data_IF_078230743942
#
_entry.id   IF_078230743942
#
_cell.length_a   1.000
_cell.length_b   1.000
_cell.length_c   1.000
_cell.angle_alpha   90.00
_cell.angle_beta   90.00
_cell.angle_gamma   90.00
#
_symmetry.space_group_name_H-M   'P 1'
#
loop_
_entity.id
_entity.type
_entity.pdbx_description
1 polymer ?
#
# COMPACT_ATOMS: atom_id res chain seq x y z
N UNK A 1 -15.58 4.67 12.51
CA UNK A 1 -15.34 3.25 12.52
C UNK A 1 -15.54 3.44 11.10
N UNK A 2 -14.66 3.39 10.33
CA UNK A 2 -14.89 3.20 9.06
C UNK A 2 -15.44 1.93 8.47
N UNK A 3 -16.20 1.55 8.81
CA UNK A 3 -16.79 -0.12 7.43
C UNK A 3 -15.97 0.21 6.24
N UNK A 4 -15.24 -0.04 5.71
CA UNK A 4 -14.72 -0.18 3.89
C UNK A 4 -15.68 -1.07 3.25
N UNK A 5 -15.92 -0.63 1.91
CA UNK A 5 -16.95 -1.57 1.43
C UNK A 5 -17.15 -3.46 1.45
N UNK A 6 -15.97 -3.98 1.81
CA UNK A 6 -15.57 -5.33 2.01
C UNK A 6 -16.17 -5.73 3.70
N UNK A 7 -16.54 -4.63 4.41
CA UNK A 7 -16.96 -4.84 5.91
C UNK A 7 -14.96 -5.35 6.71
N UNK A 8 -14.34 -4.63 6.37
CA UNK A 8 -13.53 -4.74 6.47
C UNK A 8 -12.41 -3.36 7.70
N UNK A 9 -12.16 -3.44 8.69
CA UNK A 9 -12.15 -2.88 9.62
C UNK A 9 -10.64 -2.58 9.60
N UNK A 10 -9.87 -1.32 9.52
CA UNK A 10 -8.57 -0.87 9.12
C UNK A 10 -8.31 -1.00 10.60
N UNK A 11 -7.35 -1.35 11.43
CA UNK A 11 -6.15 -1.36 12.17
C UNK A 11 -4.60 -1.34 12.58
N UNK A 12 -3.61 -0.47 13.60
CA UNK A 12 -2.62 -0.80 12.93
C UNK A 12 -2.15 -2.13 13.07
N UNK A 13 -2.61 -3.52 13.88
CA UNK A 13 -2.11 -4.45 13.99
C UNK A 13 -2.48 -5.07 12.35
N UNK A 14 -3.49 -5.08 11.91
CA UNK A 14 -3.95 -5.46 10.65
C UNK A 14 -2.99 -4.71 9.20
N UNK A 15 -2.13 -3.23 9.36
CA UNK A 15 -1.74 -2.54 8.97
C UNK A 15 -0.19 -3.62 8.95
N UNK A 16 0.74 -3.91 10.28
CA UNK A 16 1.82 -4.83 10.26
C UNK A 16 1.61 -6.06 10.16
N UNK A 17 0.51 -6.97 10.13
CA UNK A 17 0.28 -7.80 9.48
C UNK A 17 0.41 -7.86 8.23
N UNK A 18 -0.24 -7.30 7.45
CA UNK A 18 0.04 -6.67 6.03
C UNK A 18 1.00 -6.80 5.19
N UNK A 19 1.89 -6.02 6.04
CA UNK A 19 3.70 -5.78 6.08
C UNK A 19 4.17 -6.83 6.09
N UNK A 20 4.40 -7.50 6.91
CA UNK A 20 4.64 -8.99 7.17
C UNK A 20 4.28 -10.03 6.27
N UNK A 21 3.10 -9.92 5.97
CA UNK A 21 2.38 -10.84 4.61
C UNK A 21 3.42 -10.17 3.12
N UNK A 22 3.48 -9.29 3.22
CA UNK A 22 3.98 -8.29 1.92
C UNK A 22 5.59 -8.45 1.82
N UNK A 23 5.98 -8.59 2.76
CA UNK A 23 7.43 -9.35 3.10
C UNK A 23 7.99 -10.89 2.84
N UNK A 24 6.75 -11.11 3.08
CA UNK A 24 7.03 -13.01 2.78
C UNK A 24 6.50 -13.36 1.80
N UNK A 25 6.30 -12.32 0.88
CA UNK A 25 4.97 -12.61 -0.36
C UNK A 25 6.27 -12.76 -1.53
N UNK A 26 7.19 -13.97 -1.77
CA UNK A 26 7.71 -14.64 -3.15
C UNK A 26 6.95 -14.79 -4.22
N UNK A 27 7.60 -13.75 -5.29
CA UNK A 27 7.26 -14.04 -6.88
C UNK A 27 7.24 -15.20 -6.94
N UNK A 28 6.43 -15.95 -7.79
CA UNK A 28 7.19 -17.27 -8.38
C UNK A 28 8.33 -16.80 -9.65
N UNK A 29 9.03 -17.37 -9.56
CA UNK A 29 10.04 -17.48 -10.74
C UNK A 29 9.42 -18.32 -12.02
N UNK A 30 9.43 -17.65 -13.01
CA UNK A 30 9.15 -17.87 -14.29
C UNK A 30 10.90 -18.87 -15.25
N UNK A 31 10.60 -20.20 -14.90
CA UNK A 31 11.44 -20.75 -15.84
C UNK A 31 11.52 -20.87 -17.24
N UNK A 32 12.64 -20.36 -17.72
CA UNK A 32 12.76 -20.58 -18.84
C UNK A 32 12.01 -21.67 -20.00
N UNK A 33 11.71 -22.73 -19.38
CA UNK A 33 11.45 -24.03 -20.06
C UNK A 33 9.91 -23.94 -19.19
N UNK A 34 9.57 -23.30 -18.32
CA UNK A 34 7.97 -23.66 -18.42
C UNK A 34 7.30 -23.64 -19.27
N UNK A 35 6.34 -24.80 -18.58
CA UNK A 35 5.64 -25.22 -19.40
C UNK A 35 3.78 -24.83 -19.40
N UNK A 36 2.81 -24.98 -20.61
CA UNK A 36 2.05 -24.81 -20.65
C UNK A 36 0.98 -24.56 -19.75
N UNK A 37 1.15 -26.05 -18.61
CA UNK A 37 0.40 -26.03 -17.28
C UNK A 37 0.85 -25.29 -16.57
N UNK A 38 2.20 -24.89 -16.47
CA UNK A 38 2.38 -24.27 -15.20
C UNK A 38 2.40 -22.87 -15.57
N UNK A 39 2.08 -22.32 -17.12
CA UNK A 39 1.52 -21.17 -17.07
C UNK A 39 0.64 -20.68 -16.38
N UNK A 40 -0.79 -21.98 -16.40
CA UNK A 40 -2.22 -21.28 -16.25
C UNK A 40 -2.17 -21.67 -15.14
N UNK A 41 -1.02 -22.13 -14.41
CA UNK A 41 -0.83 -21.75 -12.64
C UNK A 41 -0.70 -20.96 -12.46
N UNK A 42 -0.06 -20.09 -12.81
CA UNK A 42 0.75 -19.20 -12.24
C UNK A 42 -0.40 -17.74 -12.67
N UNK A 43 -0.91 -17.98 -13.88
CA UNK A 43 -1.64 -17.32 -14.09
C UNK A 43 -3.46 -16.93 -13.43
N UNK A 44 -3.28 -18.34 -13.15
CA UNK A 44 -4.85 -18.71 -12.26
C UNK A 44 -3.80 -17.67 -10.91
N UNK A 45 -2.86 -17.94 -10.20
CA UNK A 45 -2.24 -17.27 -8.82
C UNK A 45 -2.66 -15.59 -9.01
N UNK A 46 -2.06 -15.28 -10.32
CA UNK A 46 -2.00 -13.99 -10.33
C UNK A 46 -3.47 -13.27 -10.99
N UNK A 47 -4.96 -14.27 -10.93
CA UNK A 47 -5.86 -13.49 -11.09
C UNK A 47 -6.50 -13.87 -9.68
N UNK A 48 -6.12 -14.01 -8.93
CA UNK A 48 -5.81 -13.90 -7.54
C UNK A 48 -5.49 -13.03 -6.50
N UNK A 49 -4.00 -13.52 -6.39
CA UNK A 49 -3.22 -12.48 -5.77
C UNK A 49 -3.38 -10.72 -6.56
N UNK A 50 -3.66 -10.73 -7.37
CA UNK A 50 -4.07 -9.05 -7.83
C UNK A 50 -5.09 -8.41 -7.38
N UNK A 51 -6.25 -8.60 -7.81
CA UNK A 51 -7.05 -7.88 -6.86
C UNK A 51 -7.46 -8.16 -5.72
N UNK A 52 -6.64 -9.04 -4.64
CA UNK A 52 -6.17 -9.03 -3.31
C UNK A 52 -5.61 -8.08 -3.01
N UNK A 53 -4.20 -7.70 -3.69
CA UNK A 53 -3.07 -6.89 -3.28
C UNK A 53 -4.04 -5.54 -3.94
N UNK A 54 -4.60 -5.19 -4.57
CA UNK A 54 -5.27 -3.92 -5.59
C UNK A 54 -6.48 -3.69 -4.49
N UNK A 55 -7.16 -4.36 -3.58
CA UNK A 55 -8.09 -3.72 -2.58
C UNK A 55 -7.23 -3.53 -1.39
N UNK A 56 -6.39 -3.95 -1.12
CA UNK A 56 -5.67 -3.57 0.17
C UNK A 56 -4.88 -2.29 -0.02
N UNK A 57 -4.64 -2.20 -1.01
CA UNK A 57 -3.69 -0.77 -1.34
C UNK A 57 -5.18 0.06 -1.06
N UNK A 58 -5.89 -0.18 -2.23
CA UNK A 58 -7.15 1.01 -1.63
C UNK A 58 -7.76 1.43 -0.30
N UNK A 59 -7.82 0.33 0.65
CA UNK A 59 -7.87 0.31 1.94
C UNK A 59 -6.46 1.51 2.64
N UNK A 60 -5.27 0.85 2.38
CA UNK A 60 -4.27 1.48 2.90
C UNK A 60 -4.26 2.98 2.46
N UNK A 61 -4.03 3.24 0.72
CA UNK A 61 -4.52 4.73 0.62
C UNK A 61 -5.71 5.52 1.41
N UNK A 62 -6.96 5.06 1.71
CA UNK A 62 -8.14 5.96 2.09
C UNK A 62 -7.45 5.90 3.62
N UNK A 63 -6.69 5.12 4.48
CA UNK A 63 -6.27 5.66 5.82
C UNK A 63 -5.16 6.70 6.08
N UNK A 64 -4.48 6.43 4.43
CA UNK A 64 -3.38 7.62 4.62
C UNK A 64 -3.95 9.04 4.55
N UNK A 65 -5.17 9.18 3.92
CA UNK A 65 -5.50 10.31 3.27
C UNK A 65 -6.32 10.65 5.05
N UNK A 66 -6.90 9.64 5.11
CA UNK A 66 -7.37 9.62 7.34
C UNK A 66 -6.48 10.24 8.24
N UNK A 67 -5.21 9.57 8.04
CA UNK A 67 -4.52 9.74 9.35
C UNK A 67 -3.41 11.22 8.49
N UNK A 68 -3.33 11.52 7.56
CA UNK A 68 -2.65 12.93 6.96
C UNK A 68 -4.23 14.45 7.48
N UNK A 69 -5.38 13.79 7.00
CA UNK A 69 -6.48 15.02 7.98
C UNK A 69 -6.38 15.17 9.48
N UNK A 70 -6.40 13.91 9.77
CA UNK A 70 -6.27 13.95 11.34
C UNK A 70 -4.92 14.45 12.34
N UNK A 71 -3.86 14.34 11.54
CA UNK A 71 -2.41 15.54 11.76
C UNK A 71 -2.74 16.61 11.40
N UNK A 72 -3.43 17.65 10.39
CA UNK A 72 -3.66 18.39 10.19
C UNK A 72 -4.93 19.16 11.35
N UNK A 73 -5.83 18.45 11.55
CA UNK A 73 -6.43 19.23 12.73
C UNK A 73 -5.97 18.86 13.80
N UNK A 74 -5.37 18.27 13.89
CA UNK A 74 -4.22 17.70 15.28
C UNK A 74 -3.53 19.20 15.71
N UNK A 75 -2.75 19.69 14.67
CA UNK A 75 -1.95 20.86 14.16
C UNK A 75 -2.49 21.78 14.48
N UNK A 76 -3.58 21.68 13.90
CA UNK A 76 -4.38 23.14 13.93
C UNK A 76 -5.52 23.59 15.78
N UNK A 77 -5.63 22.56 16.12
CA UNK A 77 -6.03 22.73 17.44
C UNK A 77 -4.61 22.80 18.41
N UNK A 78 -3.56 22.63 18.29
CA UNK A 78 -2.66 22.90 18.99
C UNK A 78 -2.44 24.44 18.57
N UNK A 79 -1.99 24.69 17.38
CA UNK A 79 -2.26 26.34 17.03
C UNK A 79 -3.12 27.20 17.24
N UNK A 80 -4.20 26.68 17.81
CA UNK A 80 -5.16 27.35 18.49
C UNK A 80 -5.17 27.77 19.77
N UNK A 81 -4.52 26.27 21.26
CA UNK A 81 -4.09 26.24 21.88
C UNK A 81 -3.52 27.02 22.75
N UNK A 82 -2.31 27.10 21.76
CA UNK A 82 -1.17 27.89 21.71
C UNK A 82 -1.31 29.48 22.14
N UNK A 83 -2.24 30.13 20.84
CA UNK A 83 -2.06 31.17 20.49
C UNK A 83 -3.30 31.78 21.44
N UNK A 84 -4.35 30.93 22.03
CA UNK A 84 -5.10 31.97 23.29
C UNK A 84 -4.47 31.89 24.46
N UNK A 85 -3.22 31.02 24.77
CA UNK A 85 -2.34 31.24 25.72
C UNK A 85 -1.15 32.91 25.77
N UNK A 86 -0.71 32.42 23.95
CA UNK A 86 0.46 33.55 23.93
C UNK A 86 -0.23 34.02 23.03
N UNK A 87 -1.07 35.01 22.17
CA UNK A 87 -1.50 36.07 21.27
C UNK A 87 -0.87 36.78 20.17
N UNK A 88 0.98 36.53 20.86
CA UNK A 88 1.92 37.26 20.60
C UNK A 88 3.17 36.47 20.18
N UNK A 89 2.88 35.36 20.01
CA UNK A 89 3.64 34.03 19.72
C UNK A 89 4.41 34.40 17.91
N UNK A 90 5.14 34.55 17.84
CA UNK A 90 5.33 34.35 15.81
C UNK A 90 4.89 32.98 15.15
N UNK A 91 4.75 33.22 14.04
CA UNK A 91 4.12 31.98 13.22
C UNK A 91 5.40 31.18 13.35
N UNK A 92 6.92 31.28 13.25
CA UNK A 92 7.48 30.04 13.34
C UNK A 92 8.24 29.43 14.21
N UNK A 93 7.60 30.06 15.51
CA UNK A 93 7.84 29.60 16.89
C UNK A 93 6.75 28.68 17.08
N UNK A 94 5.97 29.05 16.47
CA UNK A 94 4.13 28.63 16.74
C UNK A 94 4.20 27.13 16.03
N UNK A 95 4.80 27.63 14.98
CA UNK A 95 4.95 26.05 13.96
C UNK A 95 6.16 24.99 14.56
N UNK A 96 6.94 25.48 15.39
CA UNK A 96 7.84 24.66 15.72
C UNK A 96 7.24 23.86 16.93
N UNK A 97 7.07 24.90 17.63
CA UNK A 97 6.04 24.24 19.07
C UNK A 97 4.66 23.27 18.67
N UNK A 98 4.24 23.24 17.78
CA UNK A 98 3.29 22.27 17.34
C UNK A 98 3.62 20.96 16.39
N UNK A 99 5.17 21.34 15.56
CA UNK A 99 5.68 19.95 14.75
C UNK A 99 6.68 19.25 16.13
N UNK A 100 7.24 20.02 17.13
CA UNK A 100 7.88 19.06 18.19
C UNK A 100 7.05 18.25 19.27
N UNK A 101 5.32 18.59 18.87
CA UNK A 101 4.34 17.84 19.87
C UNK A 101 4.50 16.43 19.56
N UNK A 102 4.54 15.97 21.31
CA UNK A 102 4.57 14.68 21.32
C UNK A 102 4.04 13.44 20.31
N UNK A 103 2.26 14.03 20.75
CA UNK A 103 1.50 13.43 20.38
C UNK A 103 0.93 13.60 18.34
N UNK A 104 1.52 14.93 17.80
CA UNK A 104 1.90 14.90 16.32
C UNK A 104 2.87 14.43 15.50
N UNK A 105 3.79 13.96 16.57
CA UNK A 105 5.18 13.10 16.34
C UNK A 105 5.06 11.99 16.08
N UNK A 106 4.28 11.35 17.27
CA UNK A 106 3.37 9.61 17.24
C UNK A 106 2.62 9.57 15.93
N UNK A 107 1.77 10.66 15.56
CA UNK A 107 1.00 10.39 14.31
C UNK A 107 1.32 10.07 12.99
N UNK A 108 2.88 11.34 12.99
CA UNK A 108 3.69 11.02 11.88
C UNK A 108 4.64 10.04 11.95
N UNK A 109 4.86 9.36 12.90
CA UNK A 109 5.22 7.76 12.87
C UNK A 109 4.52 6.94 11.59
N UNK A 110 3.01 6.92 12.83
CA UNK A 110 2.00 5.73 12.20
C UNK A 110 1.65 6.10 10.59
N UNK A 111 2.24 7.74 10.14
CA UNK A 111 1.62 7.99 8.80
C UNK A 111 3.11 7.51 7.94
N UNK A 112 4.41 7.93 8.67
CA UNK A 112 5.89 6.34 7.99
C UNK A 112 5.28 5.17 8.00
N UNK A 113 4.51 4.43 8.78
CA UNK A 113 4.41 3.25 8.29
C UNK A 113 3.42 2.65 7.72
N UNK A 114 2.27 3.54 7.78
CA UNK A 114 0.89 3.50 6.36
C UNK A 114 2.15 3.82 4.91
N UNK A 115 2.78 4.83 4.83
CA UNK A 115 3.61 4.48 3.71
C UNK A 115 4.66 4.11 2.93
N UNK A 116 5.08 3.21 4.08
CA UNK A 116 5.97 2.36 3.53
C UNK A 116 5.33 1.12 3.51
N UNK A 117 4.12 0.87 4.09
CA UNK A 117 3.01 -0.48 3.31
C UNK A 117 2.55 -0.40 2.13
N UNK A 118 2.43 0.80 2.31
CA UNK A 118 1.61 1.26 0.48
C UNK A 118 3.05 1.24 -0.78
N UNK A 119 4.10 1.65 -0.56
CA UNK A 119 5.35 1.71 -1.32
C UNK A 119 4.93 0.30 -1.65
N UNK A 120 5.36 -0.92 -0.47
CA UNK A 120 5.45 -2.40 -0.79
C UNK A 120 4.14 -3.15 -1.88
N UNK A 121 3.19 -2.51 -1.00
CA UNK A 121 2.06 -2.61 -2.17
C UNK A 121 1.80 -2.48 -3.75
N UNK A 122 2.32 -1.49 -3.71
CA UNK A 122 2.65 -0.84 -5.20
C UNK A 122 3.62 -1.79 -5.90
N UNK A 123 5.21 -2.11 -5.42
CA UNK A 123 5.57 -2.31 -5.39
C UNK A 123 5.51 -4.07 -5.78
N UNK A 124 4.54 -4.91 -5.09
CA UNK A 124 4.59 -5.90 -5.25
C UNK A 124 3.15 -6.21 -6.77
N UNK A 125 1.94 -5.44 -6.64
CA UNK A 125 1.47 -5.21 -7.73
C UNK A 125 1.48 -4.98 -9.20
N UNK A 126 2.83 -3.91 -9.17
CA UNK A 126 3.93 -3.67 -10.65
C UNK A 126 4.57 -4.96 -10.92
N UNK A 127 5.00 -5.82 -10.03
CA UNK A 127 5.70 -6.87 -10.40
C UNK A 127 4.84 -8.06 -11.29
N UNK A 128 3.65 -8.26 -10.11
CA UNK A 128 2.97 -9.04 -10.49
C UNK A 128 2.42 -8.81 -11.82
N UNK A 129 2.22 -7.69 -11.91
CA UNK A 129 1.49 -7.32 -13.56
C UNK A 129 2.14 -7.03 -14.37
N UNK A 130 3.98 -6.86 -14.57
CA UNK A 130 4.81 -7.46 -15.15
C UNK A 130 4.47 -8.61 -15.86
N UNK A 131 4.97 -9.39 -14.72
CA UNK A 131 5.39 -10.99 -14.90
C UNK A 131 3.90 -11.73 -15.46
N UNK A 132 2.71 -11.29 -15.14
CA UNK A 132 1.66 -11.01 -16.11
C UNK A 132 1.50 -11.14 -17.62
N UNK A 133 2.13 -9.84 -17.86
CA UNK A 133 2.19 -9.21 -19.46
C UNK A 133 2.89 -10.17 -20.19
N UNK A 134 4.08 -10.73 -19.30
CA UNK A 134 5.40 -11.71 -19.74
C UNK A 134 4.54 -13.11 -20.35
N UNK A 135 4.00 -13.41 -19.45
CA UNK A 135 3.20 -14.87 -19.08
C UNK A 135 2.33 -15.29 -20.51
N UNK A 136 1.22 -13.92 -20.39
CA UNK A 136 0.16 -14.01 -21.78
C UNK A 136 0.95 -14.47 -23.06
N UNK A 137 1.94 -12.88 -23.19
CA UNK A 137 2.60 -12.95 -24.21
C UNK A 137 3.38 -14.20 -24.59
N UNK A 138 4.11 -15.08 -24.23
CA UNK A 138 4.77 -16.16 -23.95
C UNK A 138 3.91 -17.18 -24.25
N UNK A 139 2.24 -17.45 -23.29
CA UNK A 139 1.59 -18.38 -23.94
C UNK A 139 0.92 -18.29 -25.08
N UNK A 140 1.23 -16.95 -25.71
CA UNK A 140 0.22 -16.70 -26.97
C UNK A 140 1.38 -17.41 -27.87
N UNK A 141 2.82 -16.93 -27.87
CA UNK A 141 3.77 -17.43 -28.56
C UNK A 141 3.86 -19.29 -28.97
N UNK A 142 3.75 -19.65 -27.91
CA UNK A 142 3.68 -21.16 -27.97
C UNK A 142 2.49 -21.85 -28.02
N UNK A 143 1.46 -21.07 -28.30
CA UNK A 143 0.46 -21.73 -28.83
C UNK A 143 -0.11 -21.17 -30.49
N UNK A 144 0.90 -20.60 -30.96
CA UNK A 144 1.11 -20.05 -32.24
C UNK A 144 1.77 -21.20 -32.68
N UNK A 145 3.36 -21.69 -31.99
CA UNK A 145 3.99 -22.54 -32.44
C UNK A 145 3.09 -24.10 -32.54
N UNK A 146 2.63 -24.25 -31.45
CA UNK A 146 1.75 -25.79 -31.88
C UNK A 146 1.13 -25.69 -32.47
N UNK A 147 0.03 -24.75 -33.18
CA UNK A 147 -0.81 -24.40 -34.17
C UNK A 147 0.14 -24.48 -35.70
N UNK A 148 1.05 -24.36 -35.85
CA UNK A 148 2.40 -24.62 -37.06
C UNK A 148 3.19 -25.61 -36.99
N UNK A 149 2.73 -26.44 -36.26
CA UNK A 149 3.51 -27.96 -36.18
C UNK A 149 4.84 -27.92 -35.89
N UNK A 150 5.56 -26.67 -35.11
CA UNK A 150 6.75 -26.69 -34.90
C UNK A 150 6.71 -27.22 -33.31
#
# INVERSE_FOLDING_TARGET
MNEDRLGIVFSPERLANLGTQLDELKLPKVPYDITLADMETLLAYHANMLPYLIANKEIVDSEEKNQAAQIEFKKSQLANDITKVNSGIKATELKNLVNVNPEVRAMQEELLKIHSTQAKLSARISALESQNVSLRKLTTVRLESLKQGV
#
